data_IF_912468839650
#
_entry.id   IF_912468839650
#
_cell.length_a   1.000
_cell.length_b   1.000
_cell.length_c   1.000
_cell.angle_alpha   90.00
_cell.angle_beta   90.00
_cell.angle_gamma   90.00
#
_symmetry.space_group_name_H-M   'P 1'
#
loop_
_entity.id
_entity.type
_entity.pdbx_description
1 polymer ?
#
# COMPACT_ATOMS: atom_id res chain seq x y z
N UNK A 1 27.50 27.22 24.64
CA UNK A 1 27.39 26.50 23.64
C UNK A 1 26.82 25.64 25.03
N UNK A 2 25.46 25.25 24.95
CA UNK A 2 24.67 23.96 25.79
C UNK A 2 25.66 22.79 25.65
N UNK A 3 25.89 21.76 26.58
CA UNK A 3 26.38 20.98 26.54
C UNK A 3 25.40 19.82 25.86
N UNK A 4 25.50 19.02 24.87
CA UNK A 4 25.19 18.04 24.68
C UNK A 4 24.01 16.68 25.66
N UNK A 5 24.51 17.11 26.86
CA UNK A 5 23.75 16.47 28.62
C UNK A 5 23.17 17.38 28.55
N UNK A 6 23.16 18.40 28.51
CA UNK A 6 21.94 19.15 29.35
C UNK A 6 20.87 19.30 28.22
N UNK A 7 20.94 19.28 27.05
CA UNK A 7 19.65 19.33 26.34
C UNK A 7 19.11 17.91 26.00
N UNK A 8 19.64 16.42 26.33
CA UNK A 8 19.28 15.35 26.67
C UNK A 8 18.63 15.46 28.12
N UNK A 9 19.01 16.15 28.86
CA UNK A 9 18.08 16.26 30.18
C UNK A 9 16.73 16.70 30.30
N UNK A 10 17.14 17.96 29.49
CA UNK A 10 15.93 19.17 28.95
C UNK A 10 14.86 18.46 28.49
N UNK A 11 14.85 17.27 27.30
CA UNK A 11 13.83 16.38 26.83
C UNK A 11 13.66 15.20 27.32
N UNK A 12 14.54 14.49 28.47
CA UNK A 12 13.66 13.97 29.72
C UNK A 12 12.97 14.48 30.57
N UNK A 13 13.07 16.16 30.22
CA UNK A 13 12.04 16.61 31.95
C UNK A 13 11.11 16.50 31.60
N UNK A 14 10.23 15.81 32.49
CA UNK A 14 8.96 15.69 32.25
C UNK A 14 8.49 14.25 31.63
N UNK A 15 9.50 13.20 31.00
CA UNK A 15 8.70 11.84 30.74
C UNK A 15 8.42 11.50 31.88
N UNK A 16 7.37 10.69 32.11
CA UNK A 16 6.93 9.49 32.90
C UNK A 16 7.30 8.10 32.47
N UNK A 17 8.45 6.80 33.22
CA UNK A 17 8.66 6.15 33.18
C UNK A 17 7.67 5.36 33.19
N UNK A 18 6.62 4.68 32.11
CA UNK A 18 6.29 4.22 31.98
C UNK A 18 6.71 2.75 31.68
N UNK A 19 6.82 1.62 33.32
CA UNK A 19 7.04 0.54 33.23
C UNK A 19 6.24 -0.53 32.93
N UNK A 20 5.80 -1.51 31.78
CA UNK A 20 4.95 -2.70 31.47
C UNK A 20 5.64 -3.68 31.97
N UNK A 21 5.06 -4.99 32.00
CA UNK A 21 5.28 -6.11 32.30
C UNK A 21 4.00 -7.09 32.28
N UNK A 22 4.99 -8.21 31.38
CA UNK A 22 4.05 -9.58 30.79
C UNK A 22 3.83 -9.96 31.96
N UNK A 23 3.77 -9.53 33.15
CA UNK A 23 3.39 -10.84 34.05
C UNK A 23 3.93 -12.43 34.19
N UNK A 24 2.67 -12.59 34.10
CA UNK A 24 2.75 -14.36 34.12
C UNK A 24 3.19 -15.16 32.52
N UNK A 25 3.11 -14.30 31.94
CA UNK A 25 3.43 -14.07 30.07
C UNK A 25 4.95 -14.21 29.76
N UNK A 26 5.99 -13.69 30.86
CA UNK A 26 7.08 -13.51 30.67
C UNK A 26 8.18 -14.58 30.19
N UNK A 27 8.23 -15.09 30.58
CA UNK A 27 9.08 -16.74 30.66
C UNK A 27 8.55 -16.97 29.21
N UNK A 28 7.43 -16.88 28.66
CA UNK A 28 7.05 -17.55 27.73
C UNK A 28 7.42 -16.73 26.33
N UNK A 29 7.29 -15.37 26.64
CA UNK A 29 8.30 -14.39 25.22
C UNK A 29 9.31 -14.34 25.31
N UNK A 30 10.01 -14.60 26.41
CA UNK A 30 11.55 -14.44 26.27
C UNK A 30 12.25 -15.71 25.95
N UNK A 31 11.32 -17.23 26.26
CA UNK A 31 11.62 -18.23 25.37
C UNK A 31 11.54 -18.27 23.59
N UNK A 32 10.11 -17.63 23.40
CA UNK A 32 10.06 -17.54 22.31
C UNK A 32 10.54 -16.65 21.46
N UNK A 33 11.30 -15.22 22.02
CA UNK A 33 12.49 -14.58 21.46
C UNK A 33 13.93 -15.23 20.80
N UNK A 34 14.59 -16.14 22.17
CA UNK A 34 15.18 -17.29 22.40
C UNK A 34 15.22 -17.87 21.11
N UNK A 35 14.15 -18.43 20.57
CA UNK A 35 14.13 -19.65 19.66
C UNK A 35 13.96 -18.96 18.43
N UNK A 36 13.23 -17.43 18.25
CA UNK A 36 13.55 -17.13 17.04
C UNK A 36 14.99 -15.97 16.82
N UNK A 37 15.89 -15.95 17.70
CA UNK A 37 17.28 -15.54 17.61
C UNK A 37 17.65 -16.74 17.32
N UNK A 38 18.18 -17.92 18.05
CA UNK A 38 18.78 -19.12 17.58
C UNK A 38 18.89 -20.06 16.59
N UNK A 39 17.64 -19.78 16.19
CA UNK A 39 17.38 -20.27 14.61
C UNK A 39 17.26 -18.83 13.47
N UNK A 40 17.91 -18.16 13.95
CA UNK A 40 18.36 -16.91 13.03
C UNK A 40 16.92 -16.22 12.04
N UNK A 41 15.70 -16.57 12.36
CA UNK A 41 14.59 -16.25 11.82
C UNK A 41 14.34 -15.35 11.33
N UNK A 42 14.83 -13.95 11.33
CA UNK A 42 14.41 -12.73 11.05
C UNK A 42 15.49 -12.49 9.98
N UNK A 43 16.54 -12.95 10.26
CA UNK A 43 18.01 -12.73 9.09
C UNK A 43 17.80 -13.53 8.25
N UNK A 44 16.68 -14.97 7.98
CA UNK A 44 16.53 -15.54 7.17
C UNK A 44 15.15 -15.00 6.30
N UNK A 45 14.18 -14.74 7.21
CA UNK A 45 13.14 -13.79 6.28
C UNK A 45 13.78 -12.70 5.67
N UNK A 46 14.98 -11.64 5.87
CA UNK A 46 15.55 -11.24 4.67
C UNK A 46 16.18 -11.64 3.86
N UNK A 47 16.69 -12.59 4.18
CA UNK A 47 17.21 -13.27 2.85
C UNK A 47 16.43 -14.49 2.44
N UNK A 48 15.28 -14.30 1.98
CA UNK A 48 14.22 -14.21 1.03
C UNK A 48 13.90 -16.04 1.69
N UNK A 49 14.20 -16.88 2.69
CA UNK A 49 14.12 -18.27 3.39
C UNK A 49 13.03 -18.61 3.25
N UNK A 50 12.35 -18.97 2.61
CA UNK A 50 10.97 -20.05 2.80
C UNK A 50 10.41 -21.03 3.80
N UNK A 51 12.03 -21.67 4.17
CA UNK A 51 11.78 -22.96 4.78
C UNK A 51 11.96 -22.33 6.51
N UNK A 52 11.63 -20.90 6.41
CA UNK A 52 11.24 -20.53 8.57
C UNK A 52 9.75 -20.44 8.22
N UNK A 53 9.07 -20.86 7.18
CA UNK A 53 7.41 -21.37 7.28
C UNK A 53 7.41 -22.28 6.55
N UNK A 54 7.83 -23.81 5.75
CA UNK A 54 7.73 -24.37 5.09
C UNK A 54 8.99 -24.95 4.37
N UNK A 55 9.58 -26.25 4.12
CA UNK A 55 10.72 -27.04 3.51
C UNK A 55 9.96 -26.76 1.97
N UNK A 56 8.45 -26.69 1.42
CA UNK A 56 7.90 -27.53 0.40
C UNK A 56 6.60 -26.50 0.18
N UNK A 57 5.94 -26.50 -0.08
CA UNK A 57 6.56 -25.18 -1.49
C UNK A 57 7.44 -24.41 -1.32
N UNK A 58 8.12 -23.83 -2.44
CA UNK A 58 8.80 -22.42 -2.38
C UNK A 58 8.30 -21.77 -2.80
N UNK A 59 6.73 -21.46 -2.43
CA UNK A 59 5.67 -20.70 -3.47
C UNK A 59 5.47 -19.13 -2.67
N UNK A 60 6.58 -19.37 -1.04
CA UNK A 60 6.65 -18.26 -0.24
C UNK A 60 7.67 -17.46 -0.67
N UNK A 61 8.94 -18.01 -1.49
CA UNK A 61 10.28 -17.21 -1.65
C UNK A 61 9.68 -15.94 -2.63
N UNK A 62 9.02 -16.00 -3.50
CA UNK A 62 7.56 -15.23 -4.39
C UNK A 62 7.19 -14.52 -3.49
N UNK A 63 7.16 -14.11 -2.50
CA UNK A 63 6.07 -13.44 -1.83
C UNK A 63 6.75 -12.36 -0.45
N UNK A 64 7.93 -12.41 -0.69
CA UNK A 64 8.51 -11.78 0.23
C UNK A 64 9.29 -10.15 -0.09
N UNK A 65 9.00 -9.83 -1.86
CA UNK A 65 9.57 -8.37 -2.46
C UNK A 65 9.26 -7.09 -1.80
N UNK A 66 7.56 -7.54 -0.78
CA UNK A 66 7.35 -6.28 0.54
C UNK A 66 8.60 -5.95 1.27
N UNK A 67 9.44 -6.30 1.47
CA UNK A 67 10.07 -6.32 2.23
C UNK A 67 11.16 -5.25 2.20
N UNK A 68 11.64 -4.79 0.61
CA UNK A 68 12.08 -4.15 -0.33
C UNK A 68 11.18 -2.58 -0.55
N UNK A 69 10.43 -2.95 -0.48
CA UNK A 69 9.09 -1.58 -1.01
C UNK A 69 9.56 -0.41 -0.53
N UNK A 70 9.70 -0.33 0.59
CA UNK A 70 9.99 1.16 1.07
C UNK A 70 11.38 2.05 0.58
N UNK A 71 12.36 0.94 0.63
CA UNK A 71 13.91 1.29 -0.51
C UNK A 71 13.23 1.71 -1.81
N UNK A 72 12.55 0.75 -2.23
CA UNK A 72 12.52 0.93 -4.28
C UNK A 72 11.23 2.16 -4.30
N UNK A 73 10.51 2.17 -3.51
CA UNK A 73 9.15 3.38 -4.04
C UNK A 73 9.42 4.95 -3.92
N UNK A 74 10.41 5.15 -2.72
CA UNK A 74 10.96 6.81 -2.99
C UNK A 74 11.32 6.85 -4.61
N UNK A 75 11.89 5.72 -5.62
CA UNK A 75 12.01 6.62 -6.70
C UNK A 75 10.98 6.82 -7.80
N UNK A 76 9.90 6.00 -7.22
CA UNK A 76 8.31 6.08 -7.84
C UNK A 76 7.83 7.05 -7.91
N UNK A 77 7.70 7.77 -6.52
CA UNK A 77 6.99 8.64 -5.42
C UNK A 77 6.57 9.87 -6.91
N UNK A 78 7.83 10.41 -7.48
CA UNK A 78 7.56 11.70 -8.47
C UNK A 78 6.66 11.05 -9.58
N UNK A 79 6.62 9.88 -10.53
CA UNK A 79 5.58 9.12 -11.38
C UNK A 79 4.21 8.87 -10.81
N UNK A 80 4.24 8.96 -9.34
CA UNK A 80 2.50 9.23 -8.91
C UNK A 80 2.30 10.76 -8.35
N UNK A 81 2.96 11.42 -8.00
CA UNK A 81 2.77 12.95 -8.71
C UNK A 81 2.42 13.53 -9.37
N UNK A 82 3.29 12.96 -10.74
CA UNK A 82 2.70 13.67 -12.04
C UNK A 82 1.45 13.42 -11.79
N UNK A 83 1.00 11.98 -11.79
CA UNK A 83 -0.69 11.72 -12.21
C UNK A 83 -1.39 12.41 -11.34
N UNK A 84 -1.11 12.54 -10.28
CA UNK A 84 -2.19 13.40 -8.86
C UNK A 84 -1.90 14.89 -9.57
N UNK A 85 -0.88 15.60 -10.36
CA UNK A 85 -0.97 16.83 -10.22
C UNK A 85 -1.61 17.04 -11.54
N UNK A 86 -1.87 16.11 -12.59
CA UNK A 86 -2.66 15.64 -14.34
C UNK A 86 -3.70 15.43 -13.96
N UNK A 87 -4.29 14.28 -12.93
CA UNK A 87 -5.95 14.59 -12.56
C UNK A 87 -6.37 15.55 -11.58
N UNK A 88 -5.45 16.28 -11.05
CA UNK A 88 -6.49 17.53 -10.14
C UNK A 88 -6.48 18.64 -11.45
N UNK A 89 -5.21 18.67 -12.36
CA UNK A 89 -5.41 20.00 -13.47
C UNK A 89 -6.54 19.75 -14.37
N UNK A 90 -7.32 18.70 -14.79
CA UNK A 90 -8.24 18.11 -15.12
C UNK A 90 -9.17 18.24 -15.06
N UNK A 91 -9.33 18.80 -13.47
CA UNK A 91 -10.70 18.82 -12.35
C UNK A 91 -11.49 17.85 -12.13
N UNK A 92 -10.62 16.69 -12.30
CA UNK A 92 -11.23 15.36 -10.99
C UNK A 92 -11.43 15.66 -9.71
N UNK A 93 -12.08 15.34 -8.97
CA UNK A 93 -12.67 15.39 -7.62
C UNK A 93 -13.02 14.01 -7.01
N UNK A 94 -13.51 13.13 -7.54
CA UNK A 94 -13.37 11.79 -7.28
C UNK A 94 -12.52 10.68 -7.51
N UNK A 95 -12.31 9.67 -6.31
CA UNK A 95 -11.76 8.87 -7.17
C UNK A 95 -12.45 7.64 -6.85
N UNK A 96 -12.72 6.40 -7.47
CA UNK A 96 -13.45 5.29 -6.89
C UNK A 96 -12.04 3.84 -7.25
N UNK A 97 -12.12 3.31 -6.18
CA UNK A 97 -11.45 1.96 -6.61
C UNK A 97 -12.05 1.08 -6.75
N UNK A 98 -11.54 0.61 -7.36
CA UNK A 98 -12.40 -0.95 -8.17
C UNK A 98 -11.77 -2.50 -7.68
N UNK A 99 -11.97 -3.14 -6.52
CA UNK A 99 -10.58 -3.68 -6.26
C UNK A 99 -11.19 -4.51 -5.06
N UNK A 100 -10.83 -5.56 -4.48
CA UNK A 100 -10.92 -6.67 -3.62
C UNK A 100 -9.79 -7.07 -2.68
N UNK A 101 -9.89 -7.18 -1.33
CA UNK A 101 -9.17 -7.74 -0.48
C UNK A 101 -7.49 -6.76 -0.62
N UNK A 102 -6.45 -7.21 -0.55
CA UNK A 102 -5.04 -6.66 -0.15
C UNK A 102 -4.98 -5.57 -1.31
N UNK A 103 -6.04 -5.76 -2.18
CA UNK A 103 -5.52 -4.64 -3.57
C UNK A 103 -6.89 -3.37 -2.85
N UNK A 104 -7.66 -3.12 -1.89
CA UNK A 104 -8.82 -2.46 -1.48
C UNK A 104 -8.16 -1.96 -0.40
N UNK A 105 -7.92 -2.50 0.92
CA UNK A 105 -7.86 -2.46 2.40
C UNK A 105 -6.62 -1.22 2.62
N UNK A 106 -5.82 -1.23 2.06
CA UNK A 106 -4.73 -0.05 2.47
C UNK A 106 -5.09 1.39 2.14
N UNK A 107 -5.81 1.44 1.16
CA UNK A 107 -6.45 2.91 0.19
C UNK A 107 -7.89 3.40 0.92
N UNK A 108 -8.64 2.41 1.85
CA UNK A 108 -9.69 2.89 2.82
C UNK A 108 -8.93 3.17 3.81
N UNK A 109 -8.02 2.23 4.92
CA UNK A 109 -7.08 2.89 5.94
C UNK A 109 -6.80 4.04 5.79
N UNK A 110 -6.13 4.37 4.88
CA UNK A 110 -5.27 5.65 4.10
C UNK A 110 -6.46 6.81 4.32
N UNK A 111 -6.82 6.86 3.77
CA UNK A 111 -8.43 7.43 3.43
C UNK A 111 -9.30 7.74 5.45
N UNK A 112 -9.53 6.91 5.89
CA UNK A 112 -9.99 6.87 7.17
C UNK A 112 -9.01 7.55 8.38
N UNK A 113 -7.61 7.32 7.86
CA UNK A 113 -6.95 7.69 8.92
C UNK A 113 -6.23 9.19 8.73
N UNK A 114 -6.24 9.84 7.34
CA UNK A 114 -5.00 10.82 6.96
C UNK A 114 -6.33 11.78 6.45
N UNK A 115 -7.91 11.13 6.42
CA UNK A 115 -8.62 12.27 5.46
C UNK A 115 -8.05 12.41 4.00
N UNK A 116 -8.98 13.28 3.77
CA UNK A 116 -8.82 14.01 2.19
C UNK A 116 -7.72 15.01 2.52
N UNK A 117 -7.07 16.08 1.82
CA UNK A 117 -6.41 17.21 1.85
C UNK A 117 -7.41 18.12 0.97
N UNK A 118 -7.19 19.14 1.27
CA UNK A 118 -8.13 19.94 0.25
C UNK A 118 -7.70 20.51 -1.06
N UNK A 119 -8.17 20.14 -2.05
CA UNK A 119 -8.49 20.17 -3.78
C UNK A 119 -8.11 19.28 -4.04
N UNK A 120 -7.24 17.87 -2.83
CA UNK A 120 -7.31 16.60 -3.82
C UNK A 120 -8.29 15.90 -4.22
N UNK A 121 -8.28 14.57 -4.51
CA UNK A 121 -9.40 13.67 -4.69
C UNK A 121 -10.54 12.76 -3.73
N UNK A 122 -11.31 12.96 -3.51
CA UNK A 122 -12.12 12.12 -2.58
C UNK A 122 -12.23 10.73 -2.95
N UNK A 123 -11.77 9.37 -3.04
CA UNK A 123 -11.15 8.46 -2.62
C UNK A 123 -12.57 7.73 -2.13
N UNK A 124 -12.76 6.96 -2.93
CA UNK A 124 -13.80 5.24 -2.10
C UNK A 124 -13.38 4.51 -2.69
N UNK A 125 -13.68 3.29 -2.21
CA UNK A 125 -13.45 1.97 -2.52
C UNK A 125 -14.88 1.20 -2.65
N UNK A 126 -14.62 0.71 -3.99
CA UNK A 126 -16.18 -0.65 -3.63
C UNK A 126 -15.60 -1.78 -4.03
N UNK A 127 -15.40 -2.45 -2.73
CA UNK A 127 -15.00 -3.92 -2.29
C UNK A 127 -16.11 -5.19 -2.23
N UNK A 128 -17.59 -4.42 -2.49
CA UNK A 128 -18.54 -5.49 -2.71
C UNK A 128 -19.02 -5.80 -3.67
N UNK A 129 -19.82 -6.89 -4.40
CA UNK A 129 -20.65 -7.13 -5.50
C UNK A 129 -22.36 -6.95 -4.79
N UNK A 130 -22.34 -6.40 -4.33
CA UNK A 130 -23.96 -6.21 -3.86
C UNK A 130 -24.07 -5.11 -4.53
N UNK A 131 -25.57 -5.51 -5.39
CA UNK A 131 -26.10 -4.40 -6.25
C UNK A 131 -26.61 -2.74 -5.33
N UNK A 132 -26.40 -2.76 -4.26
CA UNK A 132 -27.21 -1.72 -4.01
C UNK A 132 -26.20 -1.51 -3.69
N UNK A 133 -24.69 -1.07 -3.28
CA UNK A 133 -23.14 -0.56 -3.57
C UNK A 133 -22.52 -0.16 -4.38
N UNK A 134 -22.80 -1.05 -5.06
CA UNK A 134 -22.83 -0.63 -6.75
C UNK A 134 -23.16 0.33 -7.08
N UNK A 135 -24.56 0.33 -6.67
CA UNK A 135 -25.70 1.58 -7.18
C UNK A 135 -25.79 2.98 -6.61
N UNK A 136 -25.01 2.56 -5.16
CA UNK A 136 -25.19 4.01 -4.52
C UNK A 136 -23.84 4.50 -4.98
N UNK A 137 -22.70 3.89 -5.35
CA UNK A 137 -21.49 4.92 -5.96
C UNK A 137 -21.80 5.44 -7.34
N UNK A 138 -22.79 4.78 -7.91
CA UNK A 138 -22.91 5.13 -9.57
C UNK A 138 -23.94 6.26 -9.12
N UNK A 139 -25.12 6.70 -8.17
CA UNK A 139 -25.84 7.77 -7.87
C UNK A 139 -24.60 8.94 -7.37
N UNK A 140 -23.98 8.09 -6.33
CA UNK A 140 -23.01 9.65 -6.20
C UNK A 140 -21.86 10.65 -6.86
N UNK A 141 -21.32 9.16 -7.78
CA UNK A 141 -20.11 9.82 -8.90
C UNK A 141 -20.87 10.84 -9.72
N UNK A 142 -20.01 11.89 -10.02
CA UNK A 142 -20.00 12.33 -11.74
C UNK A 142 -19.23 11.80 -12.55
N UNK A 143 -19.18 10.68 -13.56
CA UNK A 143 -18.54 10.16 -14.12
C UNK A 143 -17.54 11.25 -14.82
N UNK A 144 -17.79 12.23 -15.72
CA UNK A 144 -17.05 13.32 -16.08
C UNK A 144 -16.38 14.09 -14.81
N UNK A 145 -16.09 14.11 -13.72
CA UNK A 145 -15.42 14.52 -12.88
C UNK A 145 -14.74 13.36 -11.76
N UNK A 146 -14.81 11.38 -12.04
CA UNK A 146 -14.64 10.99 -11.32
C UNK A 146 -13.24 9.74 -12.28
N UNK A 147 -12.34 9.64 -11.24
CA UNK A 147 -11.13 8.73 -11.73
C UNK A 147 -11.56 7.37 -11.27
N UNK A 148 -11.39 6.25 -11.89
CA UNK A 148 -11.49 4.60 -11.24
C UNK A 148 -10.63 4.22 -11.84
N UNK A 149 -10.24 3.59 -10.39
CA UNK A 149 -8.69 2.81 -10.24
C UNK A 149 -9.33 1.56 -10.59
N UNK A 150 -8.72 0.52 -11.38
CA UNK A 150 -9.14 -1.09 -11.35
C UNK A 150 -7.88 -1.58 -11.11
N UNK A 151 -7.98 -2.29 -9.79
CA UNK A 151 -7.13 -2.72 -8.62
C UNK A 151 -7.07 -4.06 -8.82
N UNK A 152 -6.41 -4.96 -9.31
CA UNK A 152 -5.82 -6.25 -9.07
C UNK A 152 -5.09 -7.18 -10.07
N UNK A 153 -3.91 -8.04 -8.56
CA UNK A 153 -2.68 -8.48 -9.00
C UNK A 153 -2.83 -8.87 -10.44
N UNK A 154 -3.42 -9.98 -10.70
CA UNK A 154 -3.63 -10.90 -11.62
C UNK A 154 -4.15 -10.67 -12.64
N UNK A 155 -4.66 -9.53 -12.51
CA UNK A 155 -5.59 -8.58 -14.01
C UNK A 155 -6.98 -9.85 -14.13
N UNK A 156 -7.47 -10.87 -13.34
CA UNK A 156 -8.29 -12.16 -13.34
C UNK A 156 -9.54 -11.70 -12.74
N UNK A 157 -9.32 -10.72 -11.26
CA UNK A 157 -10.57 -11.33 -10.58
C UNK A 157 -12.11 -10.73 -10.80
N UNK A 158 -13.06 -11.57 -10.99
CA UNK A 158 -14.07 -11.56 -11.73
C UNK A 158 -15.08 -9.86 -11.78
N UNK A 159 -15.02 -9.67 -9.93
CA UNK A 159 -15.59 -8.86 -9.49
C UNK A 159 -15.09 -7.36 -9.62
N UNK A 160 -13.75 -7.07 -9.81
CA UNK A 160 -13.16 -5.92 -10.29
C UNK A 160 -13.04 -5.77 -11.72
N UNK A 161 -13.12 -7.10 -12.60
CA UNK A 161 -13.59 -6.22 -13.72
C UNK A 161 -14.93 -6.20 -14.40
N UNK A 162 -15.93 -6.89 -13.35
CA UNK A 162 -17.66 -6.40 -13.43
C UNK A 162 -17.39 -5.28 -12.91
N UNK A 163 -16.67 -4.68 -12.22
CA UNK A 163 -17.05 -3.02 -11.85
C UNK A 163 -16.47 -2.22 -13.14
N UNK A 164 -15.08 -2.68 -13.37
CA UNK A 164 -14.47 -2.35 -14.39
C UNK A 164 -15.44 -1.70 -15.83
N UNK A 165 -16.08 -3.26 -16.42
CA UNK A 165 -16.87 -2.70 -17.00
C UNK A 165 -18.55 -1.81 -17.25
N UNK A 166 -19.01 -2.09 -16.07
CA UNK A 166 -20.01 -1.33 -15.34
C UNK A 166 -19.59 0.16 -15.55
N UNK A 167 -18.65 0.57 -15.12
CA UNK A 167 -18.24 2.00 -14.75
C UNK A 167 -17.49 2.82 -16.04
N UNK A 168 -17.19 1.61 -16.62
CA UNK A 168 -16.66 2.12 -18.58
C UNK A 168 -17.49 2.36 -19.45
N UNK A 169 -18.75 1.37 -19.48
CA UNK A 169 -20.23 1.56 -19.98
C UNK A 169 -20.68 3.38 -19.32
N UNK A 170 -20.56 3.27 -18.56
CA UNK A 170 -21.34 4.37 -17.70
C UNK A 170 -20.48 5.94 -18.02
N UNK A 171 -19.40 5.52 -18.08
CA UNK A 171 -18.10 6.83 -18.48
C UNK A 171 -18.42 6.98 -19.61
N UNK A 172 -18.26 6.00 -20.60
CA UNK A 172 -18.65 6.21 -22.07
C UNK A 172 -19.31 7.20 -22.68
N UNK A 173 -20.70 6.61 -21.54
CA UNK A 173 -22.03 7.27 -22.28
C UNK A 173 -21.96 8.90 -21.68
N UNK A 174 -21.55 9.23 -20.55
CA UNK A 174 -21.41 10.50 -20.19
C UNK A 174 -19.92 11.57 -21.02
N UNK A 175 -19.04 10.57 -21.55
CA UNK A 175 -17.57 11.78 -21.88
C UNK A 175 -16.93 11.12 -23.62
N UNK A 176 -17.96 10.25 -23.83
CA UNK A 176 -17.60 9.27 -25.26
C UNK A 176 -16.64 8.12 -25.15
N UNK A 177 -16.74 7.27 -26.25
CA UNK A 177 -15.44 5.99 -25.95
C UNK A 177 -13.88 6.72 -26.18
N UNK A 178 -13.93 7.78 -26.57
CA UNK A 178 -12.92 8.29 -27.27
C UNK A 178 -12.12 8.83 -25.84
N UNK A 179 -12.71 9.39 -24.92
CA UNK A 179 -12.78 10.27 -23.86
C UNK A 179 -12.70 9.41 -22.57
N UNK A 180 -13.03 7.88 -22.93
CA UNK A 180 -13.73 7.22 -21.58
C UNK A 180 -12.50 7.00 -20.86
N UNK A 181 -10.71 6.48 -21.46
CA UNK A 181 -10.19 5.76 -21.03
C UNK A 181 -9.38 7.12 -20.28
N UNK A 182 -9.53 7.83 -20.44
CA UNK A 182 -8.33 9.10 -19.69
C UNK A 182 -9.70 8.90 -18.30
N UNK A 183 -10.17 8.18 -17.63
CA UNK A 183 -10.87 8.59 -16.73
C UNK A 183 -10.46 7.23 -15.55
N UNK A 184 -9.57 6.30 -16.65
CA UNK A 184 -9.67 4.64 -15.60
C UNK A 184 -7.78 5.12 -15.79
N UNK A 185 -7.67 4.36 -14.41
CA UNK A 185 -6.01 4.09 -14.33
C UNK A 185 -6.01 2.46 -13.89
N UNK A 186 -4.93 1.39 -14.00
CA UNK A 186 -4.76 0.23 -13.64
C UNK A 186 -3.65 0.44 -12.92
N UNK A 187 -3.47 -0.54 -11.90
CA UNK A 187 -2.66 -1.23 -11.22
C UNK A 187 -2.55 -2.68 -10.78
N UNK A 188 -1.68 -3.19 -11.36
CA UNK A 188 -1.85 -4.56 -11.71
C UNK A 188 -0.32 -5.27 -12.11
N UNK A 189 -0.30 -6.34 -11.57
CA UNK A 189 1.44 -7.22 -12.26
C UNK A 189 1.90 -7.12 -13.91
N UNK A 190 3.08 -7.22 -13.95
CA UNK A 190 3.25 -7.00 -15.63
C UNK A 190 2.52 -8.57 -16.42
N UNK A 191 2.27 -8.70 -17.38
CA UNK A 191 1.85 -9.57 -18.18
C UNK A 191 0.58 -9.84 -17.79
N UNK A 192 -0.43 -9.46 -16.87
CA UNK A 192 -1.68 -9.27 -16.33
C UNK A 192 -2.56 -9.52 -17.83
N UNK A 193 -3.71 -9.88 -17.11
CA UNK A 193 -4.62 -9.30 -18.30
C UNK A 193 -5.75 -7.97 -18.29
N UNK A 194 -5.45 -7.13 -16.74
CA UNK A 194 -5.84 -5.93 -16.65
C UNK A 194 -4.50 -4.92 -17.47
N UNK A 195 -3.04 -5.72 -17.37
CA UNK A 195 -2.60 -4.39 -18.78
C UNK A 195 -2.85 -4.35 -20.15
N UNK A 196 -3.05 -5.56 -20.50
CA UNK A 196 -3.75 -5.89 -22.02
C UNK A 196 -4.87 -5.11 -21.87
N UNK A 197 -5.73 -5.10 -20.75
CA UNK A 197 -7.48 -4.07 -21.09
C UNK A 197 -7.06 -2.97 -20.90
N UNK A 198 -5.98 -1.99 -20.24
CA UNK A 198 -5.60 -0.90 -19.96
C UNK A 198 -5.12 -0.24 -21.37
N UNK A 199 -4.44 -0.97 -21.90
CA UNK A 199 -3.59 -0.80 -23.12
C UNK A 199 -4.81 -0.47 -23.98
N UNK A 200 -5.49 -1.57 -24.51
CA UNK A 200 -6.79 -1.71 -25.64
C UNK A 200 -8.04 -0.56 -25.26
N UNK A 201 -8.13 -0.21 -23.70
CA UNK A 201 -8.76 0.66 -23.86
C UNK A 201 -8.09 2.14 -23.48
N UNK A 202 -7.56 2.01 -24.06
CA UNK A 202 -6.53 3.67 -23.44
C UNK A 202 -6.26 4.52 -22.15
N UNK A 203 -6.41 3.38 -21.07
CA UNK A 203 -6.63 4.57 -19.81
C UNK A 203 -4.92 5.01 -19.51
N UNK A 204 -5.65 6.20 -18.51
CA UNK A 204 -4.74 7.20 -18.70
C UNK A 204 -3.21 6.58 -18.15
N UNK A 205 -3.35 5.72 -17.14
CA UNK A 205 -2.15 5.50 -16.79
C UNK A 205 -2.10 3.84 -16.07
N UNK A 206 -1.39 3.01 -16.53
CA UNK A 206 -0.80 1.58 -15.85
C UNK A 206 0.27 2.26 -14.75
N UNK A 207 0.25 1.32 -13.65
CA UNK A 207 1.02 1.07 -12.86
C UNK A 207 1.59 -0.45 -12.45
N UNK A 208 2.00 -0.83 -12.91
CA UNK A 208 2.98 -2.48 -13.19
C UNK A 208 4.16 -2.26 -11.88
N UNK A 209 3.23 -3.53 -10.97
CA UNK A 209 3.62 -3.21 -9.63
C UNK A 209 4.76 -5.16 -9.58
N UNK A 210 5.89 -4.82 -8.43
CA UNK A 210 6.69 -5.99 -8.46
C UNK A 210 5.63 -7.10 -8.13
N UNK A 211 5.70 -8.19 -9.09
CA UNK A 211 4.81 -9.59 -8.96
C UNK A 211 5.24 -10.24 -7.47
N UNK A 212 6.53 -9.82 -6.86
CA UNK A 212 6.92 -10.93 -5.98
C UNK A 212 6.21 -10.42 -4.28
N UNK A 213 5.28 -8.87 -4.30
CA UNK A 213 4.52 -8.25 -3.61
C UNK A 213 3.28 -9.02 -3.47
N UNK A 214 3.20 -9.51 -2.17
CA UNK A 214 1.84 -10.46 -1.57
C UNK A 214 0.93 -9.34 -1.71
N UNK A 215 -0.23 -9.47 -2.16
CA UNK A 215 -1.82 -8.33 -2.34
C UNK A 215 -1.90 -7.92 -0.58
N UNK A 216 -1.80 -9.04 0.31
CA UNK A 216 -1.95 -8.34 1.71
C UNK A 216 -0.74 -7.42 2.38
N UNK A 217 0.51 -7.63 1.84
CA UNK A 217 1.32 -6.85 1.97
C UNK A 217 1.99 -5.60 1.10
N UNK A 218 0.78 -5.33 0.11
CA UNK A 218 1.17 -4.24 -0.76
C UNK A 218 0.73 -2.78 -0.81
N UNK A 219 0.39 -2.61 0.60
CA UNK A 219 -0.01 -0.82 0.83
C UNK A 219 1.26 -0.18 1.09
N UNK A 220 2.75 -0.51 0.85
CA UNK A 220 3.42 0.23 0.63
C UNK A 220 4.08 -0.06 -1.03
N UNK A 221 3.72 -0.45 -1.51
CA UNK A 221 3.72 -0.78 -3.48
C UNK A 221 2.61 0.72 -4.31
N UNK A 222 2.79 0.67 -5.24
CA UNK A 222 1.64 1.10 -5.91
C UNK A 222 -0.29 0.64 -5.85
N UNK A 223 -0.23 -0.25 -5.44
CA UNK A 223 -1.82 -0.48 -4.76
C UNK A 223 -1.65 0.24 -3.20
N UNK A 224 -0.90 0.59 -2.42
CA UNK A 224 -1.27 1.54 -1.79
C UNK A 224 -0.81 3.23 -1.97
N UNK A 225 0.16 3.47 -2.69
CA UNK A 225 0.90 4.49 -2.69
C UNK A 225 0.13 5.78 -3.62
N UNK A 226 -0.07 5.18 -4.90
CA UNK A 226 -1.14 5.50 -5.54
C UNK A 226 -2.32 6.07 -5.10
N UNK A 227 -3.43 5.55 -4.38
CA UNK A 227 -4.51 6.27 -3.65
C UNK A 227 -4.35 6.86 -2.77
N UNK A 228 -2.93 6.90 -2.03
CA UNK A 228 -2.12 7.49 -0.89
C UNK A 228 -2.28 9.06 -1.68
N UNK A 229 -1.25 9.13 -2.72
CA UNK A 229 -1.33 10.41 -3.14
C UNK A 229 -1.97 11.01 -3.76
N UNK A 230 -3.56 10.36 -4.10
CA UNK A 230 -4.71 10.57 -4.85
C UNK A 230 -5.42 11.60 -3.45
N UNK A 231 -5.53 11.34 -2.66
CA UNK A 231 -6.03 11.95 -1.50
C UNK A 231 -4.96 12.94 -0.60
N UNK A 232 -3.67 12.98 -1.30
CA UNK A 232 -2.96 14.40 -0.45
C UNK A 232 -1.92 13.81 0.38
N UNK A 233 -2.06 12.60 0.90
CA UNK A 233 -0.59 12.52 1.71
C UNK A 233 1.01 12.59 1.00
N UNK A 234 1.23 13.12 2.38
CA UNK A 234 2.89 13.17 1.89
C UNK A 234 3.67 11.28 1.96
N UNK A 235 4.12 11.01 0.60
CA UNK A 235 4.23 10.11 -0.13
C UNK A 235 5.85 9.65 0.39
N UNK A 236 6.82 10.92 0.21
CA UNK A 236 8.13 11.07 0.93
C UNK A 236 8.42 10.62 2.13
N UNK A 237 7.49 11.62 3.15
CA UNK A 237 7.58 10.75 4.31
C UNK A 237 6.66 10.05 4.82
N UNK A 238 5.72 9.27 4.40
CA UNK A 238 5.94 7.92 4.97
C UNK A 238 6.29 6.97 4.25
N UNK A 239 7.33 6.87 3.41
CA UNK A 239 8.40 6.41 2.62
C UNK A 239 9.01 5.98 4.23
N UNK A 240 9.86 7.44 3.91
CA UNK A 240 10.90 7.56 4.67
C UNK A 240 10.88 7.04 6.61
N UNK A 241 9.66 7.48 6.95
CA UNK A 241 9.29 6.43 7.82
C UNK A 241 8.94 4.88 8.11
N UNK A 242 8.68 4.50 7.13
CA UNK A 242 8.88 3.08 6.60
C UNK A 242 10.27 2.77 6.35
N UNK A 243 11.23 3.13 5.80
CA UNK A 243 12.47 3.11 5.95
C UNK A 243 13.17 2.68 7.34
N UNK A 244 12.90 3.63 8.30
CA UNK A 244 13.53 3.89 9.31
C UNK A 244 12.92 2.44 10.09
N UNK A 245 11.85 2.11 10.02
CA UNK A 245 11.11 0.87 10.49
C UNK A 245 11.74 -0.34 9.86
N UNK A 246 11.75 -0.29 8.68
CA UNK A 246 12.94 -1.34 7.76
C UNK A 246 14.11 -1.27 8.54
N UNK A 247 15.13 -0.47 9.10
CA UNK A 247 16.26 -0.36 9.37
C UNK A 247 16.60 -0.59 10.76
N UNK A 248 15.66 -0.53 11.16
CA UNK A 248 14.71 -1.56 12.91
C UNK A 248 14.52 -2.75 12.68
N UNK A 249 14.34 -3.46 11.45
CA UNK A 249 13.61 -4.70 11.40
C UNK A 249 15.00 -5.55 10.68
N UNK A 250 15.43 -5.18 10.09
CA UNK A 250 16.47 -5.94 9.77
C UNK A 250 18.20 -6.63 10.27
N UNK A 251 18.13 -6.12 11.31
CA UNK A 251 18.65 -6.66 12.46
C UNK A 251 20.59 -6.73 12.73
N UNK A 252 20.85 -5.79 11.22
CA UNK A 252 21.79 -5.18 10.94
C UNK A 252 22.44 -3.89 12.14
N UNK A 253 20.70 -3.78 12.72
CA UNK A 253 21.16 -1.99 13.68
C UNK A 253 20.90 -2.47 15.14
N UNK A 254 20.82 -4.01 15.55
CA UNK A 254 21.20 -4.54 16.65
C UNK A 254 22.44 -5.07 17.26
N UNK A 255 22.67 -4.10 18.70
CA UNK A 255 23.71 -4.54 19.45
C UNK A 255 24.08 -5.91 20.00
N UNK A 256 22.91 -6.66 19.35
CA UNK A 256 23.16 -8.31 19.99
C UNK A 256 22.88 -9.00 18.87
N UNK A 257 23.87 -10.22 18.38
CA UNK A 257 23.86 -10.53 16.77
C UNK A 257 22.53 -11.63 17.38
N UNK A 258 21.58 -11.70 16.06
CA UNK A 258 20.75 -12.28 16.19
C UNK A 258 19.15 -11.77 16.73
N UNK A 259 19.40 -10.86 17.87
CA UNK A 259 18.30 -9.54 18.55
C UNK A 259 18.17 -8.76 17.38
N UNK A 260 16.78 -8.61 17.13
CA UNK A 260 16.19 -7.58 16.06
C UNK A 260 14.68 -6.92 16.39
N UNK A 261 15.15 -5.67 16.09
CA UNK A 261 13.69 -4.96 16.81
C UNK A 261 12.02 -4.96 16.01
N UNK A 262 12.41 -6.20 15.44
CA UNK A 262 10.72 -6.38 14.18
C UNK A 262 10.62 -7.59 15.03
N UNK A 263 11.22 -8.29 15.68
CA UNK A 263 10.76 -9.63 16.58
C UNK A 263 9.68 -8.98 17.86
N UNK A 264 9.80 -7.32 18.42
CA UNK A 264 9.73 -7.25 19.59
C UNK A 264 8.43 -6.16 19.43
#
# INVERSE_FOLDING_TARGET
MQSITEKRDQLLEGQKDHKASLGKYQDAVDRALHELRDNQIMSRIWAHDHTVWKDDPDEISNRLGWLHSPEVMPENVSKIEALVKEVRADGYTHALLLGMGGSSLAPEVFRFTFGVKEGYLDLAVLDSTDPGAVLDYTKKLNPEKSLFIVSTKSGGTVETLSFFKYFYNRVTQAVGADNAGKHFIAITDPGSKLEDLAQSYNFRKTFLNDPNIGSRYSALSYFGLVPAGLIGMDLEKLLDRAATMVCNCEGCNCPIEGDNSGAW
#
